data_IF_371331757862
#
_entry.id   IF_371331757862
#
_cell.length_a   1.000
_cell.length_b   1.000
_cell.length_c   1.000
_cell.angle_alpha   90.00
_cell.angle_beta   90.00
_cell.angle_gamma   90.00
#
_symmetry.space_group_name_H-M   'P 1'
#
loop_
_entity.id
_entity.type
_entity.pdbx_description
1 polymer ?
#
# COMPACT_ATOMS: atom_id res chain seq x y z
N UNK A 1 14.98 33.94 14.97
CA UNK A 1 14.28 32.81 15.36
C UNK A 1 13.17 32.53 14.81
N UNK A 2 13.12 31.03 13.88
CA UNK A 2 12.63 30.26 13.10
C UNK A 2 11.40 29.72 13.69
N UNK A 3 10.29 30.31 14.12
CA UNK A 3 9.00 29.59 14.24
C UNK A 3 8.91 28.35 13.46
N UNK A 4 9.49 27.63 13.18
CA UNK A 4 8.95 26.40 12.63
C UNK A 4 7.48 25.59 12.89
N UNK A 5 6.99 26.13 13.85
CA UNK A 5 5.92 25.42 14.19
C UNK A 5 4.41 25.03 13.15
N UNK A 6 4.94 24.09 12.82
CA UNK A 6 4.15 23.40 11.99
C UNK A 6 2.61 23.18 12.20
N UNK A 7 1.82 23.87 12.20
CA UNK A 7 0.66 23.87 12.27
C UNK A 7 -0.12 22.21 12.26
N UNK A 8 -0.16 21.86 13.60
CA UNK A 8 -1.00 20.17 13.27
C UNK A 8 -2.45 20.48 13.80
N UNK A 9 -3.17 19.58 12.43
CA UNK A 9 -4.63 19.83 12.68
C UNK A 9 -5.01 19.50 13.99
N UNK A 10 -5.80 20.00 14.62
CA UNK A 10 -6.60 19.38 16.20
C UNK A 10 -7.12 17.93 16.01
N UNK A 11 -7.84 18.12 14.67
CA UNK A 11 -8.50 16.77 14.84
C UNK A 11 -8.32 16.04 13.52
N UNK A 12 -8.16 15.19 12.90
CA UNK A 12 -7.99 14.24 12.03
C UNK A 12 -8.70 14.54 11.33
N UNK A 13 -8.99 14.74 9.60
CA UNK A 13 -9.48 15.34 8.34
C UNK A 13 -10.24 13.82 8.39
N UNK A 14 -11.65 13.78 8.10
CA UNK A 14 -12.42 12.85 7.43
C UNK A 14 -12.71 12.65 5.99
N UNK A 15 -12.74 12.43 5.30
CA UNK A 15 -12.73 12.57 3.52
C UNK A 15 -14.21 12.86 3.26
N UNK A 16 -15.06 11.75 4.27
CA UNK A 16 -16.29 11.46 4.12
C UNK A 16 -17.09 12.03 5.14
N UNK A 17 -16.95 13.50 5.23
CA UNK A 17 -17.43 13.97 6.77
C UNK A 17 -18.95 14.40 5.89
N UNK A 18 -20.03 14.24 6.18
CA UNK A 18 -21.06 14.24 5.96
C UNK A 18 -21.61 13.86 4.18
N UNK A 19 -20.85 12.77 3.83
CA UNK A 19 -21.67 12.60 3.06
C UNK A 19 -22.16 11.01 3.15
N UNK A 20 -23.50 11.28 2.63
CA UNK A 20 -24.02 10.06 2.84
C UNK A 20 -23.54 8.54 2.02
N UNK A 21 -22.57 7.64 2.38
CA UNK A 21 -22.50 6.47 1.23
C UNK A 21 -23.19 5.87 1.04
N UNK A 22 -23.31 5.27 -0.04
CA UNK A 22 -24.39 4.13 -0.46
C UNK A 22 -23.69 2.69 -0.21
N UNK A 23 -24.45 2.16 1.06
CA UNK A 23 -23.57 0.64 1.97
C UNK A 23 -23.38 -0.70 0.17
N UNK A 24 -23.87 -0.25 -0.89
CA UNK A 24 -23.26 -0.65 -1.87
C UNK A 24 -22.20 -0.74 -2.64
N UNK A 25 -21.51 0.34 -2.46
CA UNK A 25 -20.64 1.27 -3.02
C UNK A 25 -19.08 0.65 -1.90
N UNK A 26 -17.86 0.90 -3.33
CA UNK A 26 -16.36 0.20 -2.84
C UNK A 26 -15.97 0.65 -1.58
N UNK A 27 -15.69 -0.09 -0.51
CA UNK A 27 -15.86 0.58 0.91
C UNK A 27 -17.45 0.68 1.77
N UNK A 28 -18.37 0.28 1.20
CA UNK A 28 -19.40 0.12 2.11
C UNK A 28 -19.35 -0.84 2.83
N UNK A 29 -20.73 -1.26 3.60
CA UNK A 29 -20.69 -2.11 4.42
C UNK A 29 -20.73 -3.72 3.07
N UNK A 30 -21.43 -3.72 2.24
CA UNK A 30 -21.38 -5.12 1.69
C UNK A 30 -21.01 -5.27 0.77
N UNK A 31 -19.64 -4.34 0.24
CA UNK A 31 -18.78 -4.29 -0.46
C UNK A 31 -17.62 -3.94 0.02
N UNK A 32 -16.42 -4.41 1.17
CA UNK A 32 -15.44 -4.36 1.96
C UNK A 32 -14.34 -4.25 0.62
N UNK A 33 -13.37 -3.01 1.29
CA UNK A 33 -12.27 -3.22 -0.07
C UNK A 33 -11.26 -4.81 0.43
N UNK A 34 -10.81 -5.12 -0.56
CA UNK A 34 -9.81 -6.43 -0.14
C UNK A 34 -9.03 -5.87 0.67
N UNK A 35 -8.67 -7.40 0.77
CA UNK A 35 -7.12 -7.16 1.91
C UNK A 35 -5.80 -6.81 1.20
N UNK A 36 -5.27 -5.93 1.50
CA UNK A 36 -3.63 -5.37 0.79
C UNK A 36 -2.63 -6.93 1.05
N UNK A 37 -2.54 -7.60 0.78
CA UNK A 37 -1.57 -8.77 0.52
C UNK A 37 -0.59 -8.63 -0.58
N UNK A 38 0.68 -9.06 -0.07
CA UNK A 38 1.84 -9.04 -1.20
C UNK A 38 2.97 -7.95 -1.36
N UNK A 39 2.91 -7.20 -0.50
CA UNK A 39 3.24 -5.86 -0.31
C UNK A 39 4.12 -5.46 0.76
N UNK A 40 5.20 -4.67 0.40
CA UNK A 40 5.97 -4.73 1.66
C UNK A 40 5.31 -3.73 2.70
N UNK A 41 5.83 -3.43 4.19
CA UNK A 41 5.35 -2.79 5.17
C UNK A 41 5.48 -1.32 4.89
N UNK A 42 6.19 -0.45 4.74
CA UNK A 42 5.92 0.61 4.16
C UNK A 42 4.94 1.40 3.22
N UNK A 43 4.78 0.15 1.79
CA UNK A 43 4.22 0.04 1.11
C UNK A 43 2.53 -0.32 1.63
N UNK A 44 2.27 -0.88 2.63
CA UNK A 44 0.95 -1.44 3.30
C UNK A 44 0.73 0.08 3.41
N UNK A 45 1.21 0.80 4.21
CA UNK A 45 1.13 2.09 5.12
C UNK A 45 0.91 2.88 4.01
N UNK A 46 1.39 3.22 3.18
CA UNK A 46 0.80 4.55 2.16
C UNK A 46 -0.55 3.80 1.15
N UNK A 47 -0.84 2.65 1.21
CA UNK A 47 -1.96 2.12 0.66
C UNK A 47 -3.04 2.14 1.76
N UNK A 48 -2.81 2.31 3.03
CA UNK A 48 -4.02 2.31 4.39
C UNK A 48 -3.90 3.97 4.31
N UNK A 49 -3.06 4.43 4.35
CA UNK A 49 -3.08 5.87 4.17
C UNK A 49 -4.01 6.77 3.25
N UNK A 50 -4.35 5.88 1.76
CA UNK A 50 -4.67 6.00 0.50
C UNK A 50 -6.23 5.68 0.75
N UNK A 51 -6.55 4.77 1.61
CA UNK A 51 -7.93 4.43 2.02
C UNK A 51 -8.44 5.32 3.01
N UNK A 52 -7.76 5.51 4.01
CA UNK A 52 -8.15 6.41 5.11
C UNK A 52 -8.68 8.04 4.57
N UNK A 53 -7.87 8.03 3.62
CA UNK A 53 -7.97 9.91 3.49
C UNK A 53 -8.56 9.53 2.15
N UNK A 54 -9.31 8.79 1.56
CA UNK A 54 -10.32 8.83 0.53
C UNK A 54 -9.79 8.60 -0.99
N UNK A 55 -8.47 8.54 -0.96
CA UNK A 55 -7.69 8.72 -1.66
C UNK A 55 -7.41 7.33 -2.88
N UNK A 56 -8.15 6.43 -2.13
CA UNK A 56 -7.93 5.10 -2.74
C UNK A 56 -8.66 4.68 -4.21
N UNK A 57 -7.82 4.84 -5.01
CA UNK A 57 -8.54 4.31 -6.85
C UNK A 57 -8.69 2.51 -6.66
N UNK A 58 -9.96 1.99 -7.12
CA UNK A 58 -10.54 0.65 -7.02
C UNK A 58 -9.62 0.28 -8.14
N UNK A 59 -9.22 -0.87 -8.91
CA UNK A 59 -9.08 -0.98 -10.36
C UNK A 59 -10.96 -1.85 -10.96
N UNK A 60 -11.87 -1.37 -11.61
CA UNK A 60 -12.65 -2.00 -11.75
C UNK A 60 -12.08 -2.99 -13.20
N UNK A 61 -11.43 -3.02 -14.06
CA UNK A 61 -10.34 -4.06 -14.72
C UNK A 61 -8.93 -4.31 -14.51
N UNK A 62 -8.90 -5.71 -14.56
CA UNK A 62 -7.39 -5.88 -14.42
C UNK A 62 -6.49 -5.19 -15.14
N UNK A 63 -5.45 -4.63 -14.11
CA UNK A 63 -4.45 -3.94 -14.94
C UNK A 63 -3.36 -5.33 -16.18
N UNK A 64 -2.60 -3.77 -16.73
CA UNK A 64 -1.05 -5.31 -17.48
C UNK A 64 -0.13 -5.32 -16.15
N UNK A 65 0.20 -6.53 -16.19
CA UNK A 65 2.03 -6.75 -15.63
C UNK A 65 2.53 -6.62 -16.15
N UNK A 66 3.48 -5.75 -15.27
CA UNK A 66 5.06 -5.28 -15.89
C UNK A 66 6.15 -6.46 -16.52
N UNK A 67 5.63 -7.80 -15.87
CA UNK A 67 6.86 -8.81 -16.19
C UNK A 67 6.04 -9.54 -16.92
N UNK A 68 5.08 -10.63 -17.05
CA UNK A 68 4.60 -11.19 -17.79
C UNK A 68 3.52 -10.62 -19.08
N UNK A 69 3.42 -9.36 -18.93
CA UNK A 69 2.70 -8.67 -19.63
C UNK A 69 0.96 -8.98 -20.26
N UNK A 70 0.95 -10.04 -19.47
CA UNK A 70 -1.13 -10.18 -19.25
C UNK A 70 -1.74 -9.41 -18.40
N UNK A 71 -3.10 -9.36 -18.50
CA UNK A 71 -4.21 -8.16 -17.78
C UNK A 71 -4.20 -9.22 -16.74
N UNK A 72 -3.52 -9.61 -15.70
CA UNK A 72 -3.45 -10.27 -14.25
C UNK A 72 -3.26 -9.70 -13.32
N UNK A 73 -3.57 -8.27 -13.13
CA UNK A 73 -3.58 -7.73 -12.08
C UNK A 73 -4.81 -6.99 -11.44
N UNK A 74 -5.24 -7.99 -9.99
CA UNK A 74 -6.40 -7.62 -9.96
C UNK A 74 -6.43 -6.70 -8.97
N UNK A 75 -5.22 -6.67 -7.78
CA UNK A 75 -4.86 -5.74 -6.89
C UNK A 75 -4.71 -4.17 -7.50
N UNK A 76 -5.46 -3.12 -6.81
CA UNK A 76 -5.33 -1.77 -7.56
C UNK A 76 -3.68 -1.13 -6.16
N UNK A 77 -2.77 0.09 -7.25
CA UNK A 77 -1.36 0.07 -6.83
C UNK A 77 -0.52 -1.41 -6.86
N UNK A 78 -0.77 -2.08 -7.24
CA UNK A 78 0.01 -3.58 -7.96
C UNK A 78 0.52 -3.06 -9.29
N UNK A 79 1.87 -3.27 -9.29
CA UNK A 79 2.36 -3.16 -10.72
C UNK A 79 2.67 -4.88 -11.01
N UNK A 80 2.75 -5.91 -10.43
CA UNK A 80 3.27 -7.51 -10.66
C UNK A 80 2.23 -7.65 -10.62
N UNK A 81 1.67 -9.35 -11.37
CA UNK A 81 0.64 -10.55 -11.22
C UNK A 81 1.59 -11.00 -9.73
N UNK A 82 0.43 -11.33 -9.42
CA UNK A 82 0.73 -12.15 -7.71
C UNK A 82 1.79 -13.76 -8.48
N UNK A 83 1.58 -14.15 -9.42
CA UNK A 83 2.18 -15.11 -9.63
C UNK A 83 3.70 -14.76 -10.22
N UNK A 84 3.81 -13.66 -10.77
CA UNK A 84 5.33 -13.31 -11.23
C UNK A 84 5.81 -12.50 -9.72
N UNK A 85 5.01 -11.99 -8.84
CA UNK A 85 5.50 -11.52 -7.49
C UNK A 85 6.55 -12.72 -6.76
N UNK A 86 5.86 -13.66 -6.55
CA UNK A 86 6.30 -15.24 -6.05
C UNK A 86 7.40 -16.02 -6.30
N UNK A 87 7.65 -15.79 -8.10
CA UNK A 87 8.35 -16.56 -9.09
C UNK A 87 9.89 -15.46 -8.83
N UNK A 88 9.46 -14.50 -8.45
CA UNK A 88 11.03 -13.27 -8.64
C UNK A 88 11.33 -12.90 -7.03
N UNK A 89 10.39 -13.10 -5.88
CA UNK A 89 10.63 -12.94 -4.83
C UNK A 89 10.65 -11.37 -4.48
N UNK A 90 9.54 -10.70 -5.19
CA UNK A 90 9.72 -9.14 -4.63
C UNK A 90 8.34 -8.80 -4.43
N UNK A 91 7.94 -8.00 -3.83
CA UNK A 91 6.62 -7.13 -4.06
C UNK A 91 5.81 -6.69 -4.70
N UNK A 92 4.64 -7.09 -4.49
CA UNK A 92 3.45 -6.73 -6.15
C UNK A 92 3.38 -5.20 -6.64
N UNK A 93 3.29 -4.34 -5.48
CA UNK A 93 3.68 -2.82 -5.69
C UNK A 93 4.56 -2.12 -6.41
N UNK A 94 6.02 -2.96 -6.22
CA UNK A 94 7.52 -2.40 -6.16
C UNK A 94 7.57 -0.82 -6.26
N UNK A 95 8.32 -0.19 -4.86
CA UNK A 95 9.81 0.42 -5.29
C UNK A 95 11.01 -0.24 -5.01
N UNK A 96 11.74 -0.67 -5.51
CA UNK A 96 13.32 -1.33 -5.20
C UNK A 96 12.83 -1.77 -3.67
N UNK A 97 12.28 -3.47 -3.86
CA UNK A 97 12.37 -4.20 -2.54
C UNK A 97 11.94 -5.67 -2.67
N UNK A 98 13.56 -6.16 -2.45
CA UNK A 98 12.86 -7.92 -2.63
C UNK A 98 12.49 -8.50 -1.19
N UNK A 99 11.11 -9.64 -1.37
CA UNK A 99 10.76 -9.65 -0.32
C UNK A 99 11.54 -10.36 0.90
N UNK A 100 11.76 -10.19 2.12
CA UNK A 100 12.46 -11.17 3.05
C UNK A 100 11.13 -12.42 3.12
N UNK A 101 11.99 -13.83 2.72
CA UNK A 101 11.42 -15.15 3.10
C UNK A 101 11.46 -15.12 4.50
N UNK A 102 11.06 -14.84 5.58
CA UNK A 102 10.65 -15.36 6.73
C UNK A 102 10.50 -16.72 6.27
N UNK A 103 11.14 -17.78 6.68
CA UNK A 103 11.11 -18.92 7.05
C UNK A 103 10.45 -19.52 8.02
N UNK A 104 8.92 -19.80 7.92
CA UNK A 104 8.35 -19.95 8.75
C UNK A 104 9.01 -21.67 9.51
N UNK A 105 9.87 -21.56 10.51
CA UNK A 105 10.01 -22.72 10.89
C UNK A 105 8.54 -23.33 11.99
N UNK A 106 8.28 -24.43 12.00
CA UNK A 106 6.81 -24.87 13.47
C UNK A 106 7.82 -24.48 14.54
N UNK A 107 7.55 -23.32 15.61
CA UNK A 107 7.75 -23.57 16.82
C UNK A 107 6.57 -23.53 17.60
N UNK A 108 5.93 -23.83 18.15
CA UNK A 108 4.99 -24.51 19.19
C UNK A 108 5.49 -23.59 20.54
N UNK A 109 4.69 -22.83 21.75
CA UNK A 109 5.04 -22.10 22.60
C UNK A 109 5.69 -20.85 22.86
N UNK A 110 5.20 -20.37 24.45
CA UNK A 110 4.94 -19.27 24.73
C UNK A 110 6.31 -18.47 24.52
N UNK A 111 6.03 -16.93 25.35
CA UNK A 111 6.97 -16.18 25.56
C UNK A 111 8.20 -15.15 24.66
N UNK A 112 7.90 -14.07 25.72
CA UNK A 112 8.50 -12.46 25.85
C UNK A 112 9.68 -12.67 24.92
N UNK A 113 9.67 -10.60 24.84
CA UNK A 113 10.57 -9.85 24.59
C UNK A 113 11.59 -9.61 23.62
N UNK A 114 11.09 -8.37 23.15
CA UNK A 114 11.71 -7.49 22.46
C UNK A 114 12.84 -7.85 21.19
N UNK A 115 13.13 -7.32 20.17
CA UNK A 115 14.53 -7.41 19.51
C UNK A 115 14.03 -5.46 18.73
N UNK A 116 14.50 -4.58 18.58
CA UNK A 116 14.50 -3.08 18.49
C UNK A 116 15.03 -3.29 17.07
N UNK A 117 14.28 -2.29 16.68
CA UNK A 117 14.36 -2.11 15.28
C UNK A 117 15.78 -1.55 14.34
N UNK A 118 16.36 -1.81 13.61
CA UNK A 118 17.31 -1.15 12.48
C UNK A 118 16.47 -1.25 11.07
N UNK A 119 16.03 -0.02 11.50
CA UNK A 119 15.14 0.54 10.21
C UNK A 119 16.54 1.53 9.41
N UNK A 120 17.26 0.60 8.60
CA UNK A 120 18.15 1.27 7.76
C UNK A 120 17.34 1.21 6.00
N UNK A 121 17.19 2.25 5.69
CA UNK A 121 17.29 2.82 4.19
C UNK A 121 16.17 1.99 3.55
N UNK A 122 14.99 2.56 3.44
CA UNK A 122 15.03 2.19 1.51
C UNK A 122 14.47 3.89 1.25
N UNK A 123 15.55 3.54 0.00
CA UNK A 123 15.90 5.50 -0.25
C UNK A 123 14.47 5.97 -1.20
N UNK A 124 14.85 7.47 -0.89
CA UNK A 124 13.41 8.44 -1.89
C UNK A 124 13.78 8.18 -3.33
N UNK A 125 12.90 8.03 -3.71
CA UNK A 125 12.50 8.48 -5.64
C UNK A 125 11.41 7.87 -5.67
N UNK A 126 9.82 7.86 -6.07
CA UNK A 126 9.72 8.56 -7.20
C UNK A 126 9.10 9.83 -7.50
N UNK A 127 9.06 10.82 -7.11
CA UNK A 127 7.87 11.98 -7.37
C UNK A 127 7.91 12.60 -9.03
N UNK A 128 8.28 11.53 -9.93
CA UNK A 128 8.30 12.09 -11.13
C UNK A 128 7.33 11.29 -12.14
N UNK A 129 6.03 11.52 -12.03
CA UNK A 129 5.13 10.54 -12.49
C UNK A 129 3.69 11.73 -12.16
N UNK A 130 4.13 13.20 -12.17
CA UNK A 130 2.93 14.07 -12.20
C UNK A 130 3.36 15.77 -12.71
N UNK A 131 4.35 15.62 -12.95
CA UNK A 131 4.72 16.55 -14.01
C UNK A 131 5.45 16.53 -15.73
N UNK A 132 5.08 15.75 -16.35
CA UNK A 132 5.11 15.58 -17.50
C UNK A 132 3.39 15.73 -18.54
N UNK A 133 2.98 17.18 -18.90
CA UNK A 133 2.01 17.27 -18.70
C UNK A 133 1.23 18.46 -18.76
N UNK A 134 1.61 19.64 -19.11
CA UNK A 134 1.38 21.20 -19.11
C UNK A 134 2.66 21.56 -19.18
N UNK A 135 2.41 22.08 -20.92
CA UNK A 135 2.99 22.75 -21.84
C UNK A 135 2.94 22.17 -22.82
#
# INVERSE_FOLDING_TARGET
MMINGRHKNKYAWKPNAGVNINETEVGGRFRPLSEITGVCPRCKEQIEWKRRYGKYKPQTKQAKCQRCTKRAVRQSHHKLCQPCAKEHDVYAKMNAGKSVKTTAEKEDRAGDLALSASLGECAEATRDYFILGLL
#
